data_IF_450788362522
#
_entry.id   IF_450788362522
#
_cell.length_a   1.000
_cell.length_b   1.000
_cell.length_c   1.000
_cell.angle_alpha   90.00
_cell.angle_beta   90.00
_cell.angle_gamma   90.00
#
_symmetry.space_group_name_H-M   'P 1'
#
loop_
_entity.id
_entity.type
_entity.pdbx_description
1 polymer ?
#
# COMPACT_ATOMS: atom_id res chain seq x y z
N UNK A 1 34.65 -19.33 -37.82
CA UNK A 1 35.19 -18.48 -36.63
C UNK A 1 34.11 -18.30 -36.26
N UNK A 2 33.83 -18.45 -34.94
CA UNK A 2 32.65 -17.70 -34.29
C UNK A 2 33.80 -17.07 -33.23
N UNK A 3 33.64 -15.66 -32.79
CA UNK A 3 33.99 -14.53 -32.45
C UNK A 3 34.07 -15.12 -30.87
N UNK A 4 34.23 -15.20 -30.31
CA UNK A 4 33.78 -15.49 -28.92
C UNK A 4 33.59 -14.88 -28.23
N UNK A 5 34.57 -13.62 -28.40
CA UNK A 5 34.21 -12.14 -27.36
C UNK A 5 33.15 -11.28 -27.68
N UNK A 6 32.43 -11.53 -29.09
CA UNK A 6 31.01 -11.03 -29.67
C UNK A 6 29.98 -11.68 -28.77
N UNK A 7 30.34 -13.31 -28.40
CA UNK A 7 29.19 -14.07 -27.50
C UNK A 7 29.08 -13.44 -26.44
N UNK A 8 30.43 -13.56 -26.06
CA UNK A 8 30.83 -13.25 -24.33
C UNK A 8 29.95 -11.92 -24.50
N UNK A 9 29.99 -10.77 -25.04
CA UNK A 9 29.58 -9.42 -24.67
C UNK A 9 28.25 -9.30 -25.27
N UNK A 10 27.85 -10.21 -26.41
CA UNK A 10 26.37 -9.90 -25.99
C UNK A 10 25.65 -11.29 -25.54
N UNK A 11 26.07 -12.18 -24.82
CA UNK A 11 25.39 -12.58 -23.32
C UNK A 11 25.41 -11.42 -22.22
N UNK A 12 26.20 -10.96 -22.00
CA UNK A 12 26.10 -9.80 -20.65
C UNK A 12 25.56 -8.75 -21.18
N UNK A 13 25.18 -8.48 -22.25
CA UNK A 13 24.71 -7.79 -22.91
C UNK A 13 23.05 -7.95 -22.65
N UNK A 14 22.38 -9.01 -23.25
CA UNK A 14 21.36 -9.54 -22.91
C UNK A 14 20.96 -10.15 -20.92
N UNK A 15 21.98 -10.51 -20.23
CA UNK A 15 21.81 -10.30 -19.34
C UNK A 15 21.86 -8.87 -18.13
N UNK A 16 22.32 -7.71 -18.61
CA UNK A 16 22.71 -6.52 -17.83
C UNK A 16 20.71 -5.99 -18.30
N UNK A 17 20.37 -6.19 -19.68
CA UNK A 17 18.67 -6.06 -19.44
C UNK A 17 18.04 -6.86 -18.97
N UNK A 18 17.89 -8.22 -18.78
CA UNK A 18 17.34 -8.65 -18.49
C UNK A 18 17.17 -7.83 -16.40
N UNK A 19 18.50 -7.82 -16.08
CA UNK A 19 18.56 -7.66 -14.84
C UNK A 19 17.71 -6.25 -14.80
N UNK A 20 18.01 -5.57 -15.44
CA UNK A 20 17.41 -4.09 -14.84
C UNK A 20 15.40 -4.41 -15.51
N UNK A 21 15.05 -5.08 -16.43
CA UNK A 21 13.56 -5.26 -16.59
C UNK A 21 12.89 -6.13 -15.24
N UNK A 22 13.80 -7.09 -14.87
CA UNK A 22 13.52 -7.63 -13.47
C UNK A 22 13.09 -6.56 -12.50
N UNK A 23 14.16 -6.24 -12.24
CA UNK A 23 14.11 -4.81 -11.09
C UNK A 23 13.10 -3.94 -10.97
N UNK A 24 12.86 -3.30 -12.37
CA UNK A 24 11.32 -2.33 -12.81
C UNK A 24 9.86 -3.26 -12.50
N UNK A 25 9.64 -4.34 -12.72
CA UNK A 25 9.14 -4.82 -12.37
C UNK A 25 8.36 -5.31 -10.83
N UNK A 26 9.53 -5.51 -10.46
CA UNK A 26 9.24 -5.61 -8.97
C UNK A 26 9.20 -4.55 -8.04
N UNK A 27 9.16 -3.02 -8.92
CA UNK A 27 9.12 -1.57 -7.99
C UNK A 27 7.93 -1.14 -8.22
N UNK A 28 7.06 -1.39 -9.55
CA UNK A 28 5.57 -1.38 -10.02
C UNK A 28 5.02 -2.36 -8.45
N UNK A 29 5.13 -3.56 -8.71
CA UNK A 29 4.37 -4.44 -8.07
C UNK A 29 4.34 -4.00 -6.33
N UNK A 30 5.39 -2.96 -5.53
CA UNK A 30 5.68 -2.55 -4.32
C UNK A 30 4.67 -1.47 -3.79
N UNK A 31 4.35 -0.59 -5.39
CA UNK A 31 3.39 0.53 -5.34
C UNK A 31 1.88 -0.47 -5.23
N UNK A 32 1.53 -1.46 -5.95
CA UNK A 32 0.37 -2.32 -6.04
C UNK A 32 0.07 -3.30 -4.72
N UNK A 33 0.87 -3.49 -3.87
CA UNK A 33 0.96 -3.59 -2.25
C UNK A 33 0.34 -2.83 -1.42
N UNK A 34 1.66 -1.86 -1.59
CA UNK A 34 1.15 -0.49 -0.46
C UNK A 34 -0.83 -0.11 -0.89
N UNK A 35 -0.94 -0.14 -2.40
CA UNK A 35 -1.81 0.71 -2.79
C UNK A 35 -3.64 -0.31 -2.38
N UNK A 36 -2.83 -1.61 -2.32
CA UNK A 36 -3.92 -2.94 -2.19
C UNK A 36 -4.10 -2.67 0.10
N UNK A 37 -3.01 -2.22 0.91
CA UNK A 37 -3.18 -2.04 1.81
C UNK A 37 -4.30 -0.63 1.92
N UNK A 38 -3.91 0.37 1.13
CA UNK A 38 -4.32 1.54 1.77
C UNK A 38 -6.20 1.24 1.26
N UNK A 39 -6.33 0.61 -0.02
CA UNK A 39 -7.89 0.78 -0.38
C UNK A 39 -8.72 -0.31 0.75
N UNK A 40 -8.00 -1.57 0.90
CA UNK A 40 -8.77 -1.95 2.06
C UNK A 40 -8.89 -1.81 3.44
N UNK A 41 -7.72 -0.87 3.65
CA UNK A 41 -7.76 0.04 5.19
C UNK A 41 -9.50 1.53 5.01
N UNK A 42 -9.56 1.37 3.99
CA UNK A 42 -10.45 2.64 3.76
C UNK A 42 -11.80 2.01 3.62
N UNK A 43 -11.99 0.77 2.89
CA UNK A 43 -13.16 -0.59 3.45
C UNK A 43 -13.48 -0.63 4.03
N UNK A 44 -12.56 -1.19 4.84
CA UNK A 44 -12.41 -1.27 6.77
C UNK A 44 -12.98 -0.14 7.46
N UNK A 45 -12.70 1.07 7.42
CA UNK A 45 -12.51 2.09 7.58
C UNK A 45 -14.59 2.42 7.17
N UNK A 46 -14.81 2.18 6.14
CA UNK A 46 -16.39 2.49 5.94
C UNK A 46 -17.13 1.66 6.14
N UNK A 47 -16.96 -0.05 6.32
CA UNK A 47 -17.25 -0.82 6.93
C UNK A 47 -17.21 -0.21 8.54
N UNK A 48 -16.99 -0.04 8.85
CA UNK A 48 -16.95 0.59 10.89
C UNK A 48 -17.31 1.37 10.83
N UNK A 49 -17.85 2.28 9.90
CA UNK A 49 -17.69 3.93 10.72
C UNK A 49 -19.49 4.23 11.20
N UNK A 50 -20.20 3.64 11.44
CA UNK A 50 -21.63 3.62 11.84
C UNK A 50 -21.47 2.53 13.60
N UNK A 51 -20.50 1.72 13.65
CA UNK A 51 -20.61 1.30 14.94
C UNK A 51 -19.98 2.02 16.44
N UNK A 52 -20.63 0.92 17.07
CA UNK A 52 -20.35 1.40 18.62
C UNK A 52 -19.45 -0.19 19.31
N UNK A 53 -19.47 0.67 20.57
CA UNK A 53 -18.66 -0.25 21.69
C UNK A 53 -20.12 -1.89 21.87
N UNK A 54 -19.77 -2.60 21.98
CA UNK A 54 -20.65 -3.42 21.51
C UNK A 54 -21.71 -3.84 23.12
N UNK A 55 -21.23 -2.95 23.65
CA UNK A 55 -22.44 -2.36 25.00
C UNK A 55 -23.98 -1.83 25.17
N UNK A 56 -24.73 -1.81 25.68
CA UNK A 56 -25.64 -1.16 25.87
C UNK A 56 -25.94 0.12 26.31
N UNK A 57 -24.82 1.39 26.74
CA UNK A 57 -24.90 2.30 27.08
C UNK A 57 -24.12 3.22 26.61
N UNK A 58 -23.94 3.34 24.81
CA UNK A 58 -23.13 4.33 24.63
C UNK A 58 -22.46 5.58 25.25
N UNK A 59 -23.38 6.35 25.85
CA UNK A 59 -22.63 7.26 26.58
C UNK A 59 -21.90 7.07 27.94
N UNK A 60 -22.17 6.14 28.15
CA UNK A 60 -21.42 5.55 29.50
C UNK A 60 -20.24 5.06 29.00
N UNK A 61 -20.18 4.44 27.83
CA UNK A 61 -18.84 3.52 27.29
C UNK A 61 -17.79 5.30 26.46
N UNK A 62 -18.37 6.02 25.57
CA UNK A 62 -17.71 7.08 25.70
C UNK A 62 -16.84 7.71 26.08
N UNK A 63 -17.71 7.81 27.79
CA UNK A 63 -17.37 8.95 28.97
C UNK A 63 -15.62 7.78 29.53
N UNK A 64 -15.63 6.64 28.95
CA UNK A 64 -15.01 5.69 29.99
C UNK A 64 -13.73 5.21 29.10
N UNK A 65 -14.09 5.04 27.81
CA UNK A 65 -13.79 4.22 26.77
C UNK A 65 -12.92 5.24 25.70
N UNK A 66 -13.50 6.10 25.44
CA UNK A 66 -13.31 7.21 24.80
C UNK A 66 -14.61 7.08 23.25
N UNK A 67 -13.93 7.57 22.05
CA UNK A 67 -14.45 7.51 21.05
C UNK A 67 -14.23 6.45 20.44
N UNK A 68 -15.36 5.35 19.76
CA UNK A 68 -15.39 3.85 18.89
C UNK A 68 -14.16 4.19 17.78
N UNK A 69 -14.44 5.41 16.93
CA UNK A 69 -14.08 6.29 15.93
C UNK A 69 -12.67 6.26 16.22
N UNK A 70 -11.80 6.20 17.38
CA UNK A 70 -10.69 6.33 17.44
C UNK A 70 -9.88 5.55 18.56
N UNK A 71 -10.57 3.80 18.51
CA UNK A 71 -10.70 3.27 19.62
C UNK A 71 -9.29 1.89 18.71
N UNK A 72 -8.36 1.93 19.63
CA UNK A 72 -7.62 0.27 19.32
C UNK A 72 -8.59 -0.49 18.43
N UNK A 73 -9.94 -1.06 19.47
CA UNK A 73 -10.70 -2.24 19.00
C UNK A 73 -11.58 -1.79 17.28
N UNK A 74 -11.67 -0.49 16.68
CA UNK A 74 -12.26 -0.45 15.53
C UNK A 74 -10.78 -0.89 14.89
N UNK A 75 -9.66 -0.25 15.14
CA UNK A 75 -8.32 -0.54 14.34
C UNK A 75 -8.00 -1.93 14.19
N UNK A 76 -8.16 -3.13 14.78
CA UNK A 76 -8.10 -4.59 15.16
C UNK A 76 -9.25 -5.04 13.93
N UNK A 77 -10.67 -4.41 14.19
CA UNK A 77 -11.26 -4.74 13.23
C UNK A 77 -11.07 -4.46 11.85
N UNK A 78 -10.88 -3.20 11.24
CA UNK A 78 -10.29 -2.64 9.77
C UNK A 78 -8.82 -3.38 9.63
N UNK A 79 -8.09 -4.16 10.64
CA UNK A 79 -6.64 -4.34 10.41
C UNK A 79 -6.90 -6.57 9.66
N UNK A 80 -8.11 -6.82 10.59
CA UNK A 80 -8.58 -8.15 9.81
C UNK A 80 -8.69 -7.89 8.52
N UNK A 81 -9.80 -7.04 8.35
CA UNK A 81 -9.53 -7.12 6.30
C UNK A 81 -8.36 -6.50 6.03
N UNK A 82 -7.44 -6.27 5.81
CA UNK A 82 -6.43 -5.67 5.06
C UNK A 82 -5.96 -6.50 4.15
N UNK A 83 -5.71 -6.48 2.89
CA UNK A 83 -5.13 -7.16 1.76
C UNK A 83 -5.77 -8.24 1.11
N UNK A 84 -7.30 -8.50 1.60
CA UNK A 84 -7.98 -9.67 1.14
C UNK A 84 -9.04 -8.46 -0.08
N UNK A 85 -9.03 -9.10 -1.34
CA UNK A 85 -9.46 -8.17 -2.22
C UNK A 85 -10.60 -8.63 -2.27
N UNK A 86 -11.46 -9.35 -1.82
CA UNK A 86 -12.86 -9.75 -1.93
C UNK A 86 -13.60 -8.62 -1.40
N UNK A 87 -12.87 -7.60 -0.56
CA UNK A 87 -13.74 -6.48 0.14
C UNK A 87 -13.23 -5.16 -0.84
N UNK A 88 -13.02 -5.23 -1.71
CA UNK A 88 -12.98 -3.70 -2.86
C UNK A 88 -13.86 -3.97 -3.64
N UNK A 89 -15.08 -2.68 -4.17
CA UNK A 89 -15.72 -2.95 -5.24
C UNK A 89 -14.78 -3.10 -6.06
N UNK A 90 -13.86 -2.99 -6.71
CA UNK A 90 -12.97 -2.69 -7.86
C UNK A 90 -11.56 -3.39 -7.40
N UNK A 91 -11.43 -4.67 -8.03
CA UNK A 91 -10.17 -5.66 -7.43
C UNK A 91 -9.04 -5.63 -9.59
N UNK A 92 -9.43 -4.99 -10.35
CA UNK A 92 -9.03 -5.09 -11.41
C UNK A 92 -7.46 -4.67 -11.44
N UNK A 93 -7.24 -3.57 -10.82
CA UNK A 93 -5.69 -3.36 -10.67
C UNK A 93 -4.77 -3.76 -10.15
N UNK A 94 -4.94 -4.97 -9.49
CA UNK A 94 -4.24 -5.66 -8.76
C UNK A 94 -4.42 -7.31 -9.51
N UNK A 95 -4.84 -7.50 -10.34
CA UNK A 95 -5.09 -8.67 -10.73
C UNK A 95 -4.18 -9.49 -11.42
N UNK A 96 -2.97 -8.44 -12.20
CA UNK A 96 -1.62 -8.40 -12.75
C UNK A 96 -0.70 -8.81 -11.84
N UNK A 97 -0.60 -8.91 -10.50
CA UNK A 97 0.41 -8.66 -9.46
C UNK A 97 0.02 -10.34 -8.97
N UNK A 98 1.35 -11.11 -9.29
CA UNK A 98 1.15 -12.36 -8.70
C UNK A 98 1.22 -12.23 -6.92
N UNK A 99 0.54 -13.50 -6.44
CA UNK A 99 0.70 -13.26 -4.81
C UNK A 99 0.25 -11.92 -4.11
N UNK A 100 -0.36 -11.21 -4.95
CA UNK A 100 -0.66 -9.58 -3.93
C UNK A 100 -0.93 -9.77 -2.84
N UNK A 101 -2.22 -10.50 -2.29
CA UNK A 101 -2.60 -10.47 -1.03
C UNK A 101 -1.38 -11.10 -0.31
N UNK A 102 -0.60 -12.12 -0.20
CA UNK A 102 0.42 -12.65 0.37
C UNK A 102 1.50 -11.10 0.40
N UNK A 103 1.70 -10.58 -0.53
CA UNK A 103 2.95 -9.50 -0.45
C UNK A 103 2.79 -8.09 0.28
N UNK A 104 1.08 -7.77 0.07
CA UNK A 104 0.39 -6.91 0.82
C UNK A 104 0.61 -7.30 2.10
N UNK A 105 0.03 -8.39 2.95
CA UNK A 105 -0.07 -8.77 4.11
C UNK A 105 1.93 -8.70 4.92
N UNK A 106 2.87 -9.15 3.81
CA UNK A 106 3.73 -8.98 4.74
C UNK A 106 4.37 -7.33 4.57
N UNK A 107 3.81 -6.68 3.83
CA UNK A 107 4.28 -4.95 3.96
C UNK A 107 3.43 -4.51 5.24
N UNK A 108 2.15 -5.05 5.54
CA UNK A 108 1.68 -4.52 6.87
C UNK A 108 2.10 -5.61 8.05
N UNK A 109 2.94 -6.55 7.94
CA UNK A 109 3.19 -6.80 9.47
C UNK A 109 4.63 -6.04 9.49
N UNK A 110 5.47 -5.57 8.40
CA UNK A 110 6.55 -4.97 8.55
C UNK A 110 6.79 -3.61 8.84
N UNK A 111 4.91 -2.94 8.46
CA UNK A 111 4.94 -1.31 9.03
C UNK A 111 3.67 -1.32 9.83
N UNK A 112 3.43 -2.48 10.52
CA UNK A 112 2.07 -2.21 11.57
C UNK A 112 2.21 -0.95 12.38
N UNK A 113 3.51 -0.43 13.02
CA UNK A 113 3.88 0.51 13.95
C UNK A 113 3.06 2.15 13.09
N UNK A 114 3.61 1.82 12.03
CA UNK A 114 3.53 3.04 11.24
C UNK A 114 1.62 3.29 10.57
N UNK A 115 1.02 2.36 10.35
CA UNK A 115 -0.46 1.89 10.40
C UNK A 115 -1.07 2.80 11.84
N UNK A 116 -0.93 1.94 12.97
CA UNK A 116 -1.44 2.38 14.27
C UNK A 116 -1.02 4.09 14.26
N UNK A 117 0.02 4.46 13.85
CA UNK A 117 0.62 5.71 14.73
C UNK A 117 -0.18 6.62 13.07
N UNK A 118 -0.29 6.66 12.61
CA UNK A 118 -1.15 6.84 10.98
C UNK A 118 -3.01 6.98 11.91
N UNK A 119 -3.15 6.07 11.85
CA UNK A 119 -4.37 5.72 12.90
C UNK A 119 -4.86 6.58 13.95
N UNK A 120 -4.13 6.95 14.69
CA UNK A 120 -4.21 7.09 16.86
C UNK A 120 -3.39 8.54 16.72
N UNK A 121 -2.69 9.19 15.60
CA UNK A 121 -2.03 10.45 15.93
C UNK A 121 -1.90 11.14 14.36
N UNK A 122 -2.22 10.59 13.12
CA UNK A 122 -1.89 11.33 11.64
C UNK A 122 -3.59 11.69 11.17
N UNK A 123 -4.52 10.95 11.47
CA UNK A 123 -6.08 11.29 10.71
C UNK A 123 -5.99 12.66 10.17
N UNK A 124 -5.82 13.72 11.44
CA UNK A 124 -5.90 15.34 11.11
C UNK A 124 -5.07 15.82 10.44
N UNK A 125 -3.90 15.28 10.46
CA UNK A 125 -2.82 16.63 10.40
C UNK A 125 -2.26 15.58 8.64
N UNK A 126 -2.46 14.28 8.11
CA UNK A 126 -2.27 13.65 7.23
C UNK A 126 -3.27 12.82 7.02
N UNK A 127 -4.23 13.38 6.38
CA UNK A 127 -5.70 12.72 6.21
C UNK A 127 -5.89 11.70 5.02
N UNK A 128 -4.98 11.91 4.24
CA UNK A 128 -4.61 11.21 3.00
C UNK A 128 -3.84 9.56 3.04
N UNK A 129 -4.26 8.43 3.81
CA UNK A 129 -3.36 7.37 4.18
C UNK A 129 -2.45 7.39 2.81
N UNK A 130 -2.85 7.16 1.47
CA UNK A 130 -2.18 6.83 0.19
C UNK A 130 -1.00 7.66 -0.06
N UNK A 131 -0.95 9.31 0.73
CA UNK A 131 -0.01 10.16 0.36
C UNK A 131 1.00 9.75 1.58
N UNK A 132 0.63 9.72 2.80
CA UNK A 132 1.33 9.80 3.92
C UNK A 132 2.10 8.67 4.06
N UNK A 133 1.47 7.21 3.94
CA UNK A 133 2.10 5.70 3.79
C UNK A 133 2.66 5.88 2.46
N UNK A 134 2.30 5.55 1.79
CA UNK A 134 2.62 4.72 0.24
C UNK A 134 4.27 5.99 -0.42
N UNK A 135 3.88 7.05 -0.48
CA UNK A 135 4.31 8.29 -1.00
C UNK A 135 5.33 8.97 -0.12
N UNK A 136 5.10 9.09 1.05
CA UNK A 136 5.79 10.19 1.51
C UNK A 136 6.84 9.07 2.86
N UNK A 137 6.31 8.09 3.54
CA UNK A 137 6.82 7.23 4.60
C UNK A 137 7.44 6.00 4.05
N UNK A 138 6.92 5.72 2.88
CA UNK A 138 7.54 4.13 2.14
C UNK A 138 8.21 4.30 0.75
N UNK A 139 7.77 5.03 0.04
CA UNK A 139 8.20 5.84 -1.47
C UNK A 139 8.19 5.13 -1.88
N UNK A 140 7.62 4.53 -2.16
CA UNK A 140 6.92 2.86 -2.99
C UNK A 140 5.53 2.96 -4.38
N UNK A 141 5.53 4.01 -4.15
CA UNK A 141 4.01 5.05 -5.00
C UNK A 141 4.53 6.62 -5.13
N UNK A 142 4.25 7.09 -6.22
CA UNK A 142 4.54 8.40 -6.83
C UNK A 142 3.45 9.21 -7.00
N UNK A 143 3.14 10.05 -6.86
CA UNK A 143 1.59 11.07 -7.69
C UNK A 143 1.39 11.15 -8.73
N UNK A 144 0.99 11.27 -8.82
CA UNK A 144 0.48 11.56 -10.68
C UNK A 144 1.07 12.00 -11.87
N UNK A 145 1.52 11.66 -13.20
CA UNK A 145 2.83 12.36 -13.75
C UNK A 145 3.77 12.46 -13.09
N UNK A 146 4.38 11.41 -12.27
CA UNK A 146 5.75 10.73 -12.00
C UNK A 146 5.70 9.46 -12.12
N UNK A 147 7.28 8.98 -11.47
CA UNK A 147 8.19 7.79 -12.35
C UNK A 147 8.82 7.23 -11.74
N UNK A 148 9.30 6.08 -11.40
CA UNK A 148 10.75 5.72 -10.85
C UNK A 148 10.88 6.14 -9.03
N UNK A 149 11.78 5.77 -8.40
CA UNK A 149 12.24 5.43 -7.20
C UNK A 149 12.71 7.23 -6.53
N UNK A 150 12.75 8.07 -7.66
CA UNK A 150 12.98 9.63 -7.26
C UNK A 150 11.94 10.00 -7.53
N UNK A 151 10.77 9.57 -8.11
CA UNK A 151 9.37 9.95 -8.50
C UNK A 151 9.34 11.25 -9.52
N UNK A 152 10.17 11.11 -10.94
CA UNK A 152 10.80 12.11 -11.76
C UNK A 152 9.38 12.25 -12.20
N UNK A 153 9.37 13.64 -12.85
CA UNK A 153 7.98 13.74 -13.41
C UNK A 153 7.96 12.87 -15.40
N UNK A 154 7.30 12.50 -15.33
CA UNK A 154 6.85 11.49 -16.69
C UNK A 154 6.97 12.59 -17.75
N UNK A 155 8.12 11.93 -18.81
CA UNK A 155 8.17 12.51 -20.42
C UNK A 155 6.74 13.26 -20.70
N UNK A 156 6.94 14.07 -21.34
CA UNK A 156 5.52 14.66 -22.48
C UNK A 156 4.48 14.90 -21.60
N UNK A 157 4.38 14.54 -20.16
CA UNK A 157 3.03 15.71 -19.21
C UNK A 157 3.17 16.68 -19.73
N UNK A 158 2.92 17.44 -20.15
CA UNK A 158 2.79 19.18 -20.00
C UNK A 158 1.89 19.71 -19.05
N UNK A 159 3.12 20.33 -18.14
CA UNK A 159 2.61 21.40 -16.72
C UNK A 159 1.29 21.95 -17.16
#
# INVERSE_FOLDING_TARGET
>A
MYNTQSVLSSSMTYWLIFMVTVGFAAYIDKCKYCSLVVETFKAGLKKTENQHFAGGNTDWEEKKLGKFAKSEIRLVEIMEDLCKMKYLDDSNGFRDVKDIEFKCQQLVEEHEESIENWYFHKQLSNPDLMKWFCYEKLRLCCDAGHFGADCKPCPGVDK
#
